data_IF_977866188241
#
_entry.id   IF_977866188241
#
_cell.length_a   1.000
_cell.length_b   1.000
_cell.length_c   1.000
_cell.angle_alpha   90.00
_cell.angle_beta   90.00
_cell.angle_gamma   90.00
#
_symmetry.space_group_name_H-M   'P 1'
#
loop_
_entity.id
_entity.type
_entity.pdbx_description
1 polymer ?
#
# COMPACT_ATOMS: atom_id res chain seq x y z
N UNK A 1 4.26 10.68 4.07
CA UNK A 1 5.77 10.40 3.22
C UNK A 1 6.72 9.05 4.17
N UNK A 2 7.65 7.90 3.59
CA UNK A 2 8.34 7.42 4.12
C UNK A 2 9.41 8.23 3.82
N UNK A 3 10.90 7.48 4.65
CA UNK A 3 12.05 8.54 5.05
C UNK A 3 12.80 8.32 3.97
N UNK A 4 12.21 7.20 3.00
CA UNK A 4 13.34 6.94 1.70
C UNK A 4 13.40 8.49 0.29
N UNK A 5 14.66 8.86 0.63
CA UNK A 5 14.80 9.84 0.23
C UNK A 5 14.58 10.18 -1.43
N UNK A 6 13.52 9.23 -2.30
CA UNK A 6 13.51 9.58 -3.55
C UNK A 6 12.23 9.82 -3.60
N UNK A 7 11.44 10.28 -2.62
CA UNK A 7 10.46 10.97 -3.25
C UNK A 7 10.69 12.61 -2.35
N UNK A 8 11.69 13.50 -3.18
CA UNK A 8 11.54 15.07 -2.75
C UNK A 8 10.61 15.85 -3.63
N UNK A 9 10.03 16.94 -3.54
CA UNK A 9 9.85 18.23 -4.15
C UNK A 9 10.79 18.37 -4.90
N UNK A 10 11.64 18.15 -5.43
CA UNK A 10 12.31 18.73 -6.66
C UNK A 10 12.46 17.64 -7.80
N UNK A 11 11.47 15.98 -7.08
CA UNK A 11 11.33 15.21 -8.29
C UNK A 11 10.29 15.99 -9.06
N UNK A 12 9.17 16.75 -8.46
CA UNK A 12 8.38 17.74 -9.12
C UNK A 12 8.51 18.30 -10.32
N UNK A 13 9.82 19.18 -9.90
CA UNK A 13 10.78 20.01 -11.16
C UNK A 13 12.10 19.27 -12.18
N UNK A 14 12.12 18.05 -11.77
CA UNK A 14 12.88 17.46 -12.87
C UNK A 14 11.01 16.89 -14.18
N UNK A 15 10.36 16.16 -13.00
CA UNK A 15 9.01 15.61 -14.23
C UNK A 15 8.23 16.68 -14.55
N UNK A 16 8.47 17.73 -14.40
CA UNK A 16 7.45 18.88 -14.81
C UNK A 16 7.77 20.31 -15.29
N UNK A 17 7.30 20.66 -16.02
CA UNK A 17 7.76 22.65 -16.28
C UNK A 17 7.49 23.37 -14.56
N UNK A 18 8.57 23.94 -14.73
CA UNK A 18 8.63 24.88 -13.32
C UNK A 18 6.96 25.81 -12.49
N UNK A 19 6.63 26.11 -13.34
CA UNK A 19 4.91 26.38 -13.31
C UNK A 19 4.23 25.31 -12.35
N UNK A 20 4.21 24.42 -13.39
CA UNK A 20 3.07 23.05 -13.41
C UNK A 20 3.45 22.54 -11.42
N UNK A 21 5.15 22.15 -11.65
CA UNK A 21 5.83 21.94 -10.27
C UNK A 21 5.27 22.50 -9.20
N UNK A 22 5.74 24.18 -9.33
CA UNK A 22 5.05 25.04 -8.42
C UNK A 22 3.94 24.73 -7.80
N UNK A 23 2.79 24.86 -8.88
CA UNK A 23 1.43 24.78 -8.46
C UNK A 23 1.33 23.23 -7.79
N UNK A 24 1.61 21.80 -8.06
CA UNK A 24 1.57 20.83 -7.45
C UNK A 24 1.77 20.50 -6.05
N UNK A 25 3.44 21.62 -6.03
CA UNK A 25 4.36 21.21 -4.69
C UNK A 25 3.15 22.12 -3.84
N UNK A 26 2.75 23.71 -4.37
CA UNK A 26 1.86 24.30 -3.45
C UNK A 26 0.66 23.64 -2.34
N UNK A 27 -0.01 22.62 -3.25
CA UNK A 27 -1.23 22.04 -3.00
C UNK A 27 -0.63 20.58 -2.14
N UNK A 28 0.60 20.31 -2.08
CA UNK A 28 0.80 18.50 -1.29
C UNK A 28 0.99 19.32 0.14
N UNK A 29 0.57 19.03 0.74
CA UNK A 29 0.90 19.13 2.10
C UNK A 29 1.38 17.36 2.73
N UNK A 30 2.67 17.36 2.95
CA UNK A 30 4.11 16.24 3.13
C UNK A 30 3.84 16.29 5.05
N UNK A 31 3.15 15.48 4.78
CA UNK A 31 3.23 14.68 6.60
C UNK A 31 4.59 13.49 6.46
N UNK A 32 5.85 13.94 7.03
CA UNK A 32 6.68 12.05 7.27
C UNK A 32 6.08 11.63 8.44
N UNK A 33 6.53 10.36 7.90
CA UNK A 33 6.24 9.21 9.00
C UNK A 33 7.52 9.69 9.88
N UNK A 34 7.51 9.00 11.49
CA UNK A 34 8.51 9.25 12.07
C UNK A 34 9.40 7.50 11.57
N UNK A 35 10.37 8.28 12.03
CA UNK A 35 11.80 7.36 11.68
C UNK A 35 11.51 5.56 12.06
N UNK A 36 10.98 5.32 12.92
CA UNK A 36 10.30 3.88 13.34
C UNK A 36 9.05 3.96 13.45
N UNK A 37 8.19 4.68 12.66
CA UNK A 37 7.11 4.11 12.46
C UNK A 37 6.37 3.79 11.62
N UNK A 38 6.45 2.61 11.40
CA UNK A 38 6.65 1.27 10.14
C UNK A 38 5.23 0.77 10.35
N UNK A 39 5.04 0.81 11.53
CA UNK A 39 3.46 0.62 11.35
C UNK A 39 2.14 1.51 11.32
N UNK A 40 2.66 2.75 11.00
CA UNK A 40 1.75 4.18 10.49
C UNK A 40 1.90 4.07 8.64
N UNK A 41 2.84 3.71 8.30
CA UNK A 41 3.40 3.88 6.60
C UNK A 41 1.83 3.03 5.89
N UNK A 42 1.01 3.41 5.55
CA UNK A 42 0.12 2.83 4.51
C UNK A 42 0.54 1.95 3.79
N UNK A 43 1.87 2.20 2.90
CA UNK A 43 2.29 1.39 1.79
C UNK A 43 2.50 0.24 2.55
N UNK A 44 3.62 0.06 3.31
CA UNK A 44 4.19 -0.65 4.31
C UNK A 44 2.71 -1.80 4.56
N UNK A 45 1.57 -1.41 5.40
CA UNK A 45 0.27 -2.08 5.55
C UNK A 45 -0.34 -2.84 4.64
N UNK A 46 -0.03 -2.13 3.27
CA UNK A 46 -0.91 -2.87 1.72
C UNK A 46 -0.27 -3.73 1.11
N UNK A 47 1.68 -3.58 1.36
CA UNK A 47 2.67 -4.52 0.90
C UNK A 47 2.02 -5.80 1.68
N UNK A 48 2.00 -5.67 3.03
CA UNK A 48 1.52 -6.90 4.00
C UNK A 48 0.28 -7.72 3.55
N UNK A 49 -0.51 -6.87 3.44
CA UNK A 49 -1.77 -7.93 3.07
C UNK A 49 -2.07 -7.91 1.67
N UNK A 50 -0.97 -7.31 1.02
CA UNK A 50 -0.20 -8.48 -0.82
C UNK A 50 -0.08 -9.37 -0.90
N UNK A 51 1.18 -9.75 0.26
CA UNK A 51 1.54 -10.81 0.75
C UNK A 51 0.69 -11.87 0.84
N UNK A 52 -0.53 -11.53 2.13
CA UNK A 52 -1.11 -12.42 2.10
C UNK A 52 -1.88 -12.68 0.90
N UNK A 53 -1.87 -12.17 0.11
CA UNK A 53 -2.76 -12.19 -1.45
C UNK A 53 -1.84 -13.07 -2.06
N UNK A 54 -0.90 -13.74 -2.15
CA UNK A 54 -0.25 -13.95 -3.23
C UNK A 54 0.90 -13.72 -3.91
N UNK A 55 1.15 -12.92 -3.51
CA UNK A 55 2.25 -11.89 -3.96
C UNK A 55 3.47 -12.79 -4.39
N UNK A 56 3.95 -13.95 -2.85
CA UNK A 56 5.27 -14.66 -3.09
C UNK A 56 4.89 -15.32 -4.82
N UNK A 57 3.84 -16.03 -4.51
CA UNK A 57 3.63 -16.72 -5.98
C UNK A 57 3.45 -16.36 -7.34
N UNK A 58 2.69 -15.30 -7.51
CA UNK A 58 2.84 -14.20 -8.49
C UNK A 58 4.57 -14.03 -8.63
N UNK A 59 5.22 -13.60 -8.31
CA UNK A 59 6.95 -13.52 -7.91
C UNK A 59 7.46 -14.90 -8.14
N UNK A 60 6.87 -16.00 -7.84
CA UNK A 60 7.75 -17.48 -8.32
C UNK A 60 7.47 -17.62 -9.65
N UNK A 61 6.08 -17.27 -9.79
CA UNK A 61 5.77 -17.57 -11.69
C UNK A 61 6.58 -16.40 -12.61
N UNK A 62 6.94 -15.23 -11.88
CA UNK A 62 7.74 -13.98 -12.98
C UNK A 62 9.01 -14.85 -13.02
N UNK A 63 9.66 -15.40 -11.75
CA UNK A 63 11.13 -15.94 -12.14
C UNK A 63 10.82 -17.51 -12.71
N UNK A 64 10.08 -17.87 -12.91
CA UNK A 64 10.02 -18.74 -13.78
C UNK A 64 10.17 -20.38 -13.06
N UNK A 65 9.76 -20.12 -11.72
CA UNK A 65 9.90 -21.39 -11.03
C UNK A 65 8.62 -21.78 -10.44
N UNK A 66 7.93 -22.54 -11.43
CA UNK A 66 6.94 -23.36 -10.49
C UNK A 66 5.13 -22.84 -10.78
N UNK A 67 4.27 -24.19 -11.70
CA UNK A 67 2.93 -24.42 -11.81
C UNK A 67 2.06 -23.03 -11.78
N UNK A 68 1.20 -23.34 -12.65
CA UNK A 68 -0.08 -22.42 -13.06
C UNK A 68 -0.45 -22.68 -11.60
N UNK A 69 -0.60 -22.28 -10.57
CA UNK A 69 -1.84 -21.61 -9.55
C UNK A 69 -2.79 -20.79 -9.96
N UNK A 70 -4.72 -21.11 -9.97
CA UNK A 70 -5.70 -20.82 -10.47
C UNK A 70 -5.54 -18.97 -10.16
N UNK A 71 -5.72 -18.35 -11.35
CA UNK A 71 -6.07 -16.79 -11.12
C UNK A 71 -7.61 -17.02 -10.96
N UNK A 72 -7.96 -16.32 -9.76
CA UNK A 72 -9.09 -15.88 -9.18
C UNK A 72 -9.13 -15.24 -7.74
N UNK A 73 -10.14 -14.70 -7.44
CA UNK A 73 -10.44 -13.69 -6.08
C UNK A 73 -9.95 -13.67 -4.86
N UNK A 74 -8.99 -12.24 -5.15
CA UNK A 74 -8.81 -11.72 -4.25
C UNK A 74 -9.41 -10.27 -4.11
N UNK A 75 -9.91 -9.06 -5.19
CA UNK A 75 -10.44 -8.69 -4.87
C UNK A 75 -11.78 -7.96 -4.15
N UNK A 76 -12.39 -8.89 -4.19
CA UNK A 76 -14.21 -8.68 -3.44
C UNK A 76 -14.11 -9.19 -1.88
N UNK A 77 -12.90 -9.31 -1.27
CA UNK A 77 -12.91 -10.31 -0.28
C UNK A 77 -12.27 -9.79 0.87
N UNK A 78 -11.70 -8.55 0.92
CA UNK A 78 -11.41 -7.68 2.20
C UNK A 78 -12.58 -6.93 2.68
N UNK A 79 -13.63 -6.26 2.71
CA UNK A 79 -14.31 -5.79 3.12
C UNK A 79 -15.50 -6.51 3.62
N UNK A 80 -16.19 -7.70 3.01
CA UNK A 80 -16.44 -8.48 3.52
C UNK A 80 -16.19 -9.60 4.49
N UNK A 81 -15.07 -9.85 5.08
CA UNK A 81 -14.44 -10.19 6.15
C UNK A 81 -14.99 -9.75 7.57
N UNK A 82 -14.11 -8.33 7.32
CA UNK A 82 -14.33 -7.36 8.44
C UNK A 82 -16.23 -7.03 8.98
N UNK A 83 -16.86 -7.41 8.13
CA UNK A 83 -18.25 -7.26 8.33
C UNK A 83 -18.84 -8.00 9.34
N UNK A 84 -18.45 -9.31 9.04
CA UNK A 84 -18.40 -10.30 9.83
C UNK A 84 -18.34 -10.46 11.53
N UNK A 85 -16.96 -9.57 11.24
CA UNK A 85 -16.85 -9.60 12.67
C UNK A 85 -16.98 -8.88 14.18
N UNK A 86 -17.58 -7.79 13.43
CA UNK A 86 -18.29 -7.19 14.16
C UNK A 86 -19.40 -7.17 15.54
N UNK A 87 -20.22 -8.15 14.74
CA UNK A 87 -21.48 -8.45 14.91
C UNK A 87 -21.58 -10.00 16.25
N UNK A 88 -20.62 -10.67 16.41
CA UNK A 88 -20.44 -11.74 17.19
C UNK A 88 -19.63 -11.78 18.56
N UNK A 89 -19.77 -10.80 19.26
CA UNK A 89 -18.96 -10.28 20.47
C UNK A 89 -20.52 -9.79 21.29
N UNK A 90 -21.96 -10.00 21.46
CA UNK A 90 -22.80 -9.87 22.81
C UNK A 90 -22.47 -9.94 23.61
N UNK A 91 -21.89 -9.65 24.71
CA UNK A 91 -21.58 -10.29 25.60
C UNK A 91 -22.83 -10.51 26.30
N UNK A 92 -23.04 -11.93 26.91
CA UNK A 92 -24.00 -12.73 28.04
C UNK A 92 -23.24 -12.16 29.48
N UNK A 93 -24.38 -11.52 30.40
CA UNK A 93 -23.74 -10.97 31.57
C UNK A 93 -22.41 -11.28 32.72
#
# INVERSE_FOLDING_TARGET
MDNLNTHRIASLYEAFPPEEARRLAEHLEIHYTPNHGSWLNMSEIELNALKGQGLNDRIRQRKGAGRSGTLAASSKQQNTKNRLAVHGSRCTD
#
